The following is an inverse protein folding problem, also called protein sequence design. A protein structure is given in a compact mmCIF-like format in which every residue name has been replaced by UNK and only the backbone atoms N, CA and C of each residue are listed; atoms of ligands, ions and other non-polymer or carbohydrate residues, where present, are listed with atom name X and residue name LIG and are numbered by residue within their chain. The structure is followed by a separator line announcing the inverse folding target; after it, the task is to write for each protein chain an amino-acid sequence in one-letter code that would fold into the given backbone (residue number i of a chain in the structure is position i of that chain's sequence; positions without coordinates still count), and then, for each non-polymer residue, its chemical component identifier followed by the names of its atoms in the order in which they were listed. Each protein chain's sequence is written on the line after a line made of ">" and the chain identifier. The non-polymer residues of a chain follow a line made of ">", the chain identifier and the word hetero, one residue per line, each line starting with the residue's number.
data_IF_962268706537
#
_entry.id   IF_962268706537
#
_cell.length_a   1.000
_cell.length_b   1.000
_cell.length_c   1.000
_cell.angle_alpha   90.00
_cell.angle_beta   90.00
_cell.angle_gamma   90.00
#
_symmetry.space_group_name_H-M   'P 1'
#
loop_
_entity.id
_entity.type
_entity.pdbx_description
1 polymer ?
#
# COMPACT_ATOMS: atom_id res chain seq x y z
N UNK A 1 10.91 -7.38 -15.53
CA UNK A 1 10.14 -6.26 -15.88
C UNK A 1 9.14 -6.24 -15.10
N UNK A 2 8.86 -4.88 -14.22
CA UNK A 2 7.70 -4.64 -13.65
C UNK A 2 6.12 -4.34 -14.50
N UNK A 3 5.41 -5.18 -14.17
CA UNK A 3 4.00 -5.13 -14.59
C UNK A 3 3.04 -4.54 -13.33
N UNK A 4 2.39 -3.28 -13.55
CA UNK A 4 1.48 -3.27 -12.73
C UNK A 4 -0.14 -2.93 -13.49
N UNK A 5 -1.04 -3.44 -12.57
CA UNK A 5 -2.62 -3.41 -13.23
C UNK A 5 -3.64 -2.29 -12.21
N UNK A 6 -3.94 -1.62 -12.43
CA UNK A 6 -4.43 -0.84 -11.47
C UNK A 6 -5.97 -0.75 -11.20
N UNK A 7 -6.42 -1.14 -10.25
CA UNK A 7 -7.92 -1.04 -9.93
C UNK A 7 -8.13 -0.09 -9.23
N UNK A 8 -9.53 0.98 -9.88
CA UNK A 8 -9.81 1.90 -8.80
C UNK A 8 -11.21 1.32 -8.38
N UNK A 9 -11.25 1.52 -6.97
CA UNK A 9 -12.51 0.24 -6.44
C UNK A 9 -13.01 0.97 -5.19
N UNK A 10 -14.41 0.86 -4.78
CA UNK A 10 -15.24 1.37 -3.41
C UNK A 10 -15.52 2.53 -3.86
N UNK A 11 -16.39 3.50 -2.52
CA UNK A 11 -16.89 5.03 -3.14
C UNK A 11 -16.17 6.24 -2.34
N UNK A 12 -14.51 5.58 -2.16
CA UNK A 12 -13.51 6.07 -1.94
C UNK A 12 -12.04 6.26 -2.89
N UNK A 13 -12.63 5.60 -3.85
CA UNK A 13 -12.00 5.35 -5.54
C UNK A 13 -10.47 4.99 -5.18
N UNK A 14 -10.19 4.04 -4.40
CA UNK A 14 -8.58 3.47 -3.83
C UNK A 14 -8.13 2.82 -4.73
N UNK A 15 -6.80 2.95 -5.18
CA UNK A 15 -6.19 2.14 -6.01
C UNK A 15 -5.68 1.25 -5.40
N UNK A 16 -6.39 0.15 -5.73
CA UNK A 16 -5.87 -1.09 -5.61
C UNK A 16 -4.80 -1.77 -6.77
N UNK A 17 -3.33 -2.27 -6.76
CA UNK A 17 -2.58 -2.77 -7.73
C UNK A 17 -2.39 -4.23 -7.54
N UNK A 18 -2.18 -4.87 -8.59
CA UNK A 18 -1.83 -6.19 -8.85
C UNK A 18 -1.10 -5.93 -9.58
N UNK A 19 0.51 -5.89 -8.84
CA UNK A 19 1.81 -6.08 -9.23
C UNK A 19 2.46 -7.61 -9.16
N UNK A 20 3.35 -7.58 -10.78
CA UNK A 20 4.10 -8.96 -10.90
C UNK A 20 5.18 -8.32 -12.20
N UNK A 21 6.39 -9.35 -11.85
CA UNK A 21 7.24 -9.62 -12.74
C UNK A 21 6.60 -10.42 -14.15
N UNK A 22 7.04 -9.84 -15.55
CA UNK A 22 6.58 -9.79 -16.42
C UNK A 22 6.56 -11.76 -16.95
N UNK A 23 7.29 -12.85 -16.48
CA UNK A 23 7.36 -13.84 -16.89
C UNK A 23 6.92 -14.93 -15.50
N UNK A 24 6.82 -14.14 -14.44
CA UNK A 24 6.45 -14.51 -13.09
C UNK A 24 4.88 -15.50 -13.26
N UNK A 25 4.11 -16.00 -12.94
CA UNK A 25 2.58 -16.73 -12.29
C UNK A 25 1.86 -16.62 -11.03
N UNK A 26 2.92 -15.70 -10.09
CA UNK A 26 2.04 -14.75 -9.28
C UNK A 26 2.33 -13.28 -9.38
N UNK A 27 1.56 -12.95 -8.30
CA UNK A 27 1.32 -11.05 -8.31
C UNK A 27 1.48 -10.85 -6.18
N UNK A 28 1.82 -10.11 -6.54
CA UNK A 28 1.57 -9.27 -4.70
C UNK A 28 0.27 -8.21 -5.62
N UNK A 29 -0.53 -8.28 -4.57
CA UNK A 29 -1.76 -7.00 -4.60
C UNK A 29 -1.47 -6.20 -3.09
N UNK A 30 -1.92 -4.62 -3.86
CA UNK A 30 -1.39 -3.83 -2.96
C UNK A 30 -2.55 -3.29 -2.32
N UNK A 31 -3.43 -3.08 -0.97
CA UNK A 31 -4.55 -2.27 -1.00
C UNK A 31 -5.70 -2.54 -1.53
N UNK A 32 -6.01 -3.90 -1.12
CA UNK A 32 -7.05 -4.37 -1.79
C UNK A 32 -8.60 -4.00 -0.81
N UNK A 33 -8.54 -2.90 -0.79
CA UNK A 33 -9.75 -2.11 -0.40
C UNK A 33 -11.18 -1.86 -0.37
N UNK A 34 -11.34 -2.56 -1.74
CA UNK A 34 -13.19 -2.81 -2.04
C UNK A 34 -12.86 -4.15 -3.20
N UNK A 35 -14.59 -4.85 -2.84
CA UNK A 35 -14.78 -5.60 -4.27
C UNK A 35 -13.18 -6.55 -4.54
N UNK A 36 -13.09 -8.22 -3.16
CA UNK A 36 -12.43 -8.71 -3.62
C UNK A 36 -12.65 -9.61 -4.72
N UNK A 37 -14.07 -9.90 -5.30
CA UNK A 37 -14.17 -10.66 -6.35
C UNK A 37 -13.63 -9.86 -7.87
N UNK A 38 -14.25 -8.62 -7.61
CA UNK A 38 -13.04 -7.82 -9.20
C UNK A 38 -11.82 -7.85 -8.92
N UNK A 39 -11.44 -8.08 -8.06
CA UNK A 39 -9.47 -8.17 -7.89
C UNK A 39 -9.31 -9.23 -8.18
N UNK A 40 -9.97 -10.68 -7.52
CA UNK A 40 -9.65 -12.39 -7.94
C UNK A 40 -9.84 -12.12 -9.37
N UNK A 41 -11.05 -11.72 -9.81
CA UNK A 41 -11.14 -12.33 -11.26
C UNK A 41 -10.01 -11.32 -12.15
N UNK A 42 -9.84 -10.07 -11.70
CA UNK A 42 -8.95 -9.56 -12.74
C UNK A 42 -7.46 -10.38 -12.91
N UNK A 43 -7.20 -10.65 -11.60
CA UNK A 43 -5.90 -11.71 -11.28
C UNK A 43 -5.55 -13.36 -12.35
N UNK A 44 -6.81 -13.74 -11.59
CA UNK A 44 -7.28 -14.88 -13.12
C UNK A 44 -7.35 -14.62 -14.41
N UNK A 45 -7.79 -13.15 -15.17
CA UNK A 45 -7.86 -12.92 -16.36
C UNK A 45 -6.07 -12.80 -17.05
N UNK A 46 -5.01 -12.50 -15.88
CA UNK A 46 -3.86 -12.40 -16.17
C UNK A 46 -3.08 -13.75 -16.02
N UNK A 47 -4.28 -14.52 -16.03
CA UNK A 47 -3.55 -16.01 -15.79
C UNK A 47 -2.00 -16.43 -14.51
N UNK A 48 -2.48 -15.23 -13.12
CA UNK A 48 -2.01 -15.50 -11.99
C UNK A 48 -2.23 -15.80 -11.18
N UNK A 49 -1.67 -15.87 -10.04
CA UNK A 49 -2.30 -16.44 -8.65
C UNK A 49 -1.67 -15.23 -7.36
N UNK A 50 -2.41 -15.14 -6.48
CA UNK A 50 -1.58 -14.09 -5.43
C UNK A 50 -0.86 -14.85 -4.53
N UNK A 51 0.52 -14.05 -4.45
CA UNK A 51 1.69 -14.93 -3.81
C UNK A 51 1.40 -13.84 -2.57
N UNK A 52 0.88 -12.58 -2.26
CA UNK A 52 1.31 -12.02 -1.27
C UNK A 52 0.17 -10.37 -1.30
N UNK A 53 -0.33 -9.91 -0.17
CA UNK A 53 -1.37 -8.95 -0.16
C UNK A 53 0.00 -7.96 0.71
N UNK A 54 0.25 -7.09 0.32
CA UNK A 54 1.40 -5.77 1.02
C UNK A 54 0.49 -4.73 1.06
N UNK A 55 0.11 -4.20 2.43
CA UNK A 55 -0.55 -2.96 2.54
C UNK A 55 0.58 -1.84 3.11
N UNK A 56 -0.36 -0.95 2.54
CA UNK A 56 0.84 0.17 2.66
C UNK A 56 0.39 0.75 3.87
N UNK A 57 -1.38 0.58 4.98
CA UNK A 57 -1.18 1.40 6.31
C UNK A 57 -2.56 0.45 6.64
N UNK A 58 -3.08 0.28 7.38
CA UNK A 58 -4.67 -0.03 8.09
C UNK A 58 -5.70 0.43 7.75
N UNK A 59 -6.02 1.49 7.00
CA UNK A 59 -7.08 1.92 6.83
C UNK A 59 -8.38 1.28 6.10
N UNK A 60 -9.72 1.46 6.69
CA UNK A 60 -10.76 0.62 5.80
C UNK A 60 -10.82 0.38 4.77
N UNK A 61 -10.48 1.44 4.10
CA UNK A 61 -10.54 1.51 2.61
C UNK A 61 -9.49 1.21 1.33
N UNK A 62 -8.07 0.65 2.20
CA UNK A 62 -7.23 0.05 1.85
C UNK A 62 -7.24 -1.44 2.42
N UNK A 63 -7.92 -2.17 3.41
CA UNK A 63 -8.09 -3.33 3.63
C UNK A 63 -9.34 -4.12 3.64
N UNK A 64 -10.09 -3.37 2.73
CA UNK A 64 -11.93 -4.03 3.32
C UNK A 64 -12.01 -5.44 2.01
N UNK A 65 -11.11 -5.90 1.31
CA UNK A 65 -11.10 -7.02 0.70
C UNK A 65 -9.95 -8.05 0.83
N UNK A 66 -9.03 -7.53 2.27
CA UNK A 66 -7.83 -8.64 2.70
C UNK A 66 -8.70 -9.88 2.90
N UNK A 67 -9.42 -9.93 3.77
CA UNK A 67 -9.88 -11.59 4.36
C UNK A 67 -10.65 -12.19 3.45
N UNK A 68 -11.32 -11.50 2.57
CA UNK A 68 -11.73 -12.49 1.30
C UNK A 68 -10.87 -12.91 0.32
N UNK A 69 -9.47 -12.13 -0.06
CA UNK A 69 -8.81 -12.60 -0.74
C UNK A 69 -7.99 -13.46 -0.19
N UNK A 70 -7.48 -13.24 1.35
CA UNK A 70 -6.84 -14.47 2.00
C UNK A 70 -7.13 -15.81 2.28
N UNK A 71 -8.73 -16.27 1.98
CA UNK A 71 -9.87 -17.07 2.49
C UNK A 71 -9.43 -17.86 0.94
N UNK A 72 -9.36 -17.16 -0.13
CA UNK A 72 -9.61 -17.54 -1.16
C UNK A 72 -8.49 -18.36 -1.92
N UNK A 73 -7.33 -17.83 -1.28
CA UNK A 73 -6.24 -17.91 -2.30
C UNK A 73 -4.85 -18.34 -0.83
N UNK A 74 -4.95 -18.09 0.55
CA UNK A 74 -3.94 -18.58 1.35
C UNK A 74 -2.67 -17.62 0.96
N UNK A 75 -2.84 -16.64 0.76
CA UNK A 75 -1.76 -15.73 0.98
C UNK A 75 -0.82 -14.94 1.72
N UNK A 76 0.08 -14.80 2.05
CA UNK A 76 0.40 -13.95 2.78
C UNK A 76 -0.07 -13.04 2.83
N UNK A 77 -0.02 -12.30 3.89
CA UNK A 77 -0.38 -10.71 4.51
C UNK A 77 0.86 -9.70 5.01
N UNK A 78 1.28 -8.63 4.54
CA UNK A 78 2.67 -7.94 5.24
C UNK A 78 1.78 -6.50 5.57
N UNK A 79 2.30 -6.10 6.79
CA UNK A 79 1.64 -4.83 7.18
C UNK A 79 2.71 -4.46 8.42
N UNK A 80 2.76 -3.25 8.76
CA UNK A 80 3.21 -3.11 9.87
C UNK A 80 2.66 -2.95 10.92
N UNK A 81 3.28 -3.88 11.73
CA UNK A 81 2.66 -3.76 13.44
C UNK A 81 2.44 -2.62 13.98
N UNK A 82 2.62 -1.40 13.93
CA UNK A 82 2.26 -0.84 14.92
C UNK A 82 0.34 -0.02 14.00
N UNK A 83 0.23 -0.10 12.72
CA UNK A 83 -1.14 -0.08 12.12
C UNK A 83 -1.68 -1.46 12.58
N UNK A 84 -1.73 -2.62 12.97
CA UNK A 84 -2.24 -3.77 13.49
C UNK A 84 -2.48 -3.62 14.69
N UNK A 85 -1.58 -3.09 15.68
CA UNK A 85 -2.13 -2.43 17.00
C UNK A 85 -2.88 -1.49 17.44
N UNK A 86 -3.35 -1.03 16.44
CA UNK A 86 -4.51 0.06 16.48
C UNK A 86 -5.95 -0.70 16.41
N UNK A 87 -5.35 -1.89 15.95
CA UNK A 87 -7.05 -2.37 15.69
C UNK A 87 -7.94 -2.86 16.88
N UNK A 88 -7.47 -3.69 18.30
CA UNK A 88 -8.31 -3.64 19.28
C UNK A 88 -8.67 -1.87 19.63
N UNK A 89 -8.51 -0.91 19.69
CA UNK A 89 -9.04 0.28 20.09
C UNK A 89 -9.91 0.03 19.91
N UNK A 90 -11.36 0.61 20.59
CA UNK A 90 -12.98 0.76 20.33
C UNK A 90 -12.97 1.60 19.26
N UNK A 91 -12.35 2.81 19.50
CA UNK A 91 -12.48 4.12 19.26
C UNK A 91 -12.12 4.30 17.72
N UNK A 92 -10.93 3.43 17.57
CA UNK A 92 -10.17 3.46 16.11
C UNK A 92 -10.78 2.42 15.21
N UNK A 93 -11.74 1.33 15.63
CA UNK A 93 -12.15 0.13 14.99
C UNK A 93 -13.02 1.08 13.85
N UNK A 94 -13.41 1.76 13.64
CA UNK A 94 -13.80 2.49 12.37
C UNK A 94 -13.21 2.67 11.09
N UNK A 95 -11.87 2.73 11.74
CA UNK A 95 -10.67 3.56 10.43
C UNK A 95 -10.08 2.03 10.42
N UNK A 96 -9.75 1.27 11.17
CA UNK A 96 -9.20 0.42 11.16
C UNK A 96 -9.44 -1.62 11.71
N UNK A 97 -10.73 -1.21 10.80
CA UNK A 97 -11.32 -3.08 10.85
C UNK A 97 -10.48 -3.77 10.90
N UNK A 98 -9.21 -4.84 10.67
CA UNK A 98 -8.72 -5.58 10.11
C UNK A 98 -8.30 -6.91 11.04
N UNK A 99 -8.52 -5.99 12.67
CA UNK A 99 -8.09 -6.89 13.66
C UNK A 99 -9.48 -8.09 13.81
N UNK A 100 -10.70 -7.73 13.09
CA UNK A 100 -11.72 -8.36 13.30
C UNK A 100 -11.55 -9.53 12.24
N UNK A 101 -10.51 -9.70 11.50
CA UNK A 101 -10.68 -10.22 10.88
C UNK A 101 -9.80 -11.75 11.63
N UNK A 102 -10.11 -13.01 11.07
CA UNK A 102 -9.64 -14.44 11.85
C UNK A 102 -8.26 -14.98 10.59
N UNK A 103 -7.59 -14.14 10.32
CA UNK A 103 -5.93 -14.66 9.68
C UNK A 103 -5.26 -15.40 10.47
N UNK A 104 -4.85 -16.29 9.53
CA UNK A 104 -3.85 -17.62 10.07
C UNK A 104 -2.56 -16.99 9.88
N UNK A 105 -2.25 -16.19 9.77
CA UNK A 105 -0.80 -15.35 9.49
C UNK A 105 -0.85 -14.17 9.00
N UNK A 106 -0.32 -13.08 9.82
CA UNK A 106 0.09 -11.71 9.36
C UNK A 106 1.54 -11.59 9.70
N UNK A 107 1.92 -11.26 8.56
CA UNK A 107 3.68 -11.10 8.73
C UNK A 107 3.89 -9.89 8.78
N UNK A 108 4.80 -8.95 9.82
CA UNK A 108 5.01 -7.85 10.01
C UNK A 108 6.53 -7.50 9.50
N UNK A 109 6.52 -6.45 8.72
CA UNK A 109 7.54 -6.22 8.07
C UNK A 109 8.05 -4.93 8.98
N UNK A 110 9.45 -4.61 8.85
CA UNK A 110 10.08 -3.54 8.88
C UNK A 110 10.96 -2.54 8.05
N UNK A 111 11.26 -1.25 8.59
CA UNK A 111 11.37 -0.70 7.66
C UNK A 111 12.99 -0.79 6.51
N UNK A 112 13.45 -0.76 5.34
CA UNK A 112 14.48 -1.44 4.71
C UNK A 112 14.18 -3.37 4.99
N UNK A 113 13.15 -3.47 5.35
CA UNK A 113 13.05 -5.02 4.83
C UNK A 113 12.87 -5.27 3.25
N UNK A 114 13.10 -6.43 2.67
CA UNK A 114 12.81 -6.96 1.82
C UNK A 114 11.66 -8.31 2.02
N UNK A 115 10.82 -7.87 0.93
CA UNK A 115 9.87 -8.30 0.55
C UNK A 115 9.84 -9.26 -1.10
N UNK A 116 10.04 -10.79 -1.01
CA UNK A 116 9.96 -10.75 -2.17
C UNK A 116 8.22 -11.58 -2.59
N UNK A 117 7.78 -11.19 -3.62
CA UNK A 117 6.33 -11.30 -3.84
C UNK A 117 6.18 -10.96 -5.54
N UNK A 118 5.45 -12.00 -6.47
CA UNK A 118 4.73 -11.82 -7.45
C UNK A 118 6.24 -11.76 -8.26
N UNK A 119 7.39 -12.28 -8.33
CA UNK A 119 8.68 -12.50 -8.71
C UNK A 119 9.36 -11.36 -8.73
N UNK A 120 9.03 -10.31 -7.62
CA UNK A 120 9.57 -9.26 -7.61
C UNK A 120 10.03 -9.24 -6.08
N UNK A 121 11.25 -7.89 -5.99
CA UNK A 121 11.64 -7.80 -4.56
C UNK A 121 11.41 -6.24 -4.52
N UNK A 122 10.05 -6.14 -3.04
CA UNK A 122 9.83 -4.82 -2.99
C UNK A 122 10.49 -4.80 -1.39
N UNK A 123 11.29 -3.20 -1.38
CA UNK A 123 12.09 -2.65 -0.19
C UNK A 123 10.83 -1.42 0.64
N UNK A 124 10.81 -2.34 1.95
CA UNK A 124 9.72 -1.38 3.15
C UNK A 124 10.54 -0.14 2.88
N UNK A 125 9.55 0.65 2.87
CA UNK A 125 9.75 2.47 3.26
C UNK A 125 9.13 2.63 4.28
N UNK A 126 8.99 2.90 5.56
CA UNK A 126 8.58 3.37 6.77
C UNK A 126 8.18 5.08 6.22
N UNK A 127 7.08 5.16 6.31
CA UNK A 127 6.31 6.71 5.89
C UNK A 127 5.26 6.80 6.79
N UNK A 128 5.89 7.53 8.56
CA UNK A 128 4.73 7.19 9.04
C UNK A 128 4.37 8.87 8.87
N UNK A 129 2.39 8.92 9.56
CA UNK A 129 2.39 10.32 9.59
C UNK A 129 0.73 10.62 9.13
N UNK A 130 0.35 9.50 7.64
CA UNK A 130 -1.05 9.45 7.58
C UNK A 130 -1.21 8.46 8.88
N UNK A 131 -0.58 7.34 9.01
CA UNK A 131 -0.87 6.31 9.84
C UNK A 131 0.50 6.28 11.00
N UNK A 132 0.27 5.84 11.68
CA UNK A 132 1.64 5.18 12.84
C UNK A 132 2.38 4.57 11.71
N UNK A 133 1.80 3.19 10.94
CA UNK A 133 2.32 2.35 10.44
C UNK A 133 2.41 2.22 8.86
N UNK A 134 2.32 3.63 8.30
CA UNK A 134 2.61 3.90 6.97
C UNK A 134 3.60 3.72 6.08
N UNK A 135 3.67 2.93 5.65
CA UNK A 135 4.79 2.61 4.33
C UNK A 135 5.02 2.82 3.16
N UNK A 136 5.66 3.56 2.24
CA UNK A 136 5.70 3.26 0.53
C UNK A 136 6.20 1.48 0.11
N UNK A 137 5.85 0.94 -0.72
CA UNK A 137 6.65 -0.05 -1.20
C UNK A 137 7.30 0.50 -2.59
N UNK A 138 8.86 0.40 -2.44
CA UNK A 138 9.68 0.21 -3.68
C UNK A 138 9.82 -0.90 -4.43
N UNK A 139 9.53 -0.80 -5.76
CA UNK A 139 10.24 -1.65 -6.30
C UNK A 139 10.20 -1.34 -7.86
N UNK A 140 11.38 -1.84 -8.55
CA UNK A 140 11.89 -1.82 -10.07
C UNK A 140 11.99 -0.58 -10.61
N UNK A 141 12.18 0.29 -9.88
CA UNK A 141 11.99 2.17 -10.14
C UNK A 141 10.64 2.56 -9.32
N UNK A 142 9.71 1.90 -9.37
CA UNK A 142 8.21 2.12 -8.81
C UNK A 142 8.11 2.57 -7.04
N UNK A 143 7.09 3.87 -6.60
CA UNK A 143 7.05 3.25 -5.53
C UNK A 143 5.61 3.40 -5.25
N UNK A 144 5.13 2.48 -4.81
CA UNK A 144 3.25 2.81 -3.63
C UNK A 144 3.22 3.11 -3.20
N UNK A 145 3.07 4.41 -2.99
CA UNK A 145 3.25 5.37 -1.73
C UNK A 145 1.76 5.10 -0.83
N UNK A 146 1.13 4.44 -1.40
CA UNK A 146 -0.62 4.71 -0.54
C UNK A 146 -0.94 5.86 0.08
N UNK A 147 -1.36 6.05 1.34
CA UNK A 147 -1.42 7.58 1.49
C UNK A 147 -0.34 8.73 2.23
N UNK A 148 0.74 8.24 1.48
CA UNK A 148 1.67 9.43 2.21
C UNK A 148 1.94 10.84 1.00
N UNK A 149 1.97 10.13 -0.42
CA UNK A 149 2.20 10.85 -1.54
C UNK A 149 1.23 10.80 -2.90
N UNK A 150 0.65 11.82 -2.75
CA UNK A 150 -0.51 11.70 -4.03
C UNK A 150 0.33 12.71 -5.15
N UNK A 151 -0.30 12.50 -6.40
CA UNK A 151 0.18 13.88 -7.18
C UNK A 151 -0.32 15.20 -6.72
N UNK A 152 0.74 16.13 -6.67
CA UNK A 152 0.38 17.43 -6.16
C UNK A 152 0.12 17.51 -4.89
N UNK A 153 -0.40 16.67 -4.20
CA UNK A 153 -0.64 16.83 -2.84
C UNK A 153 0.10 16.05 -1.84
N UNK A 154 -0.20 15.71 -0.75
CA UNK A 154 0.12 14.44 0.73
C UNK A 154 -1.26 13.97 1.43
N UNK A 155 -1.12 12.89 1.58
CA UNK A 155 -1.90 12.15 2.65
C UNK A 155 -2.56 13.19 3.80
N UNK A 156 -3.50 13.27 4.25
CA UNK A 156 -4.31 13.96 5.04
C UNK A 156 -3.75 13.12 7.08
N UNK A 157 -3.66 14.41 8.09
CA UNK A 157 -3.07 13.35 8.86
C UNK A 157 -3.32 13.75 10.33
N UNK A 158 -4.70 14.55 10.20
CA UNK A 158 -5.91 14.55 11.30
C UNK A 158 -6.88 13.17 11.75
N UNK A 159 -6.62 12.33 11.34
CA UNK A 159 -6.89 10.79 11.84
C UNK A 159 -6.60 10.30 12.74
N UNK A 160 -7.33 9.48 13.43
CA UNK A 160 -6.35 8.24 14.66
C UNK A 160 -5.33 7.78 14.14
N UNK A 161 -3.93 8.14 14.84
CA UNK A 161 -2.42 7.52 13.95
C UNK A 161 -1.89 8.98 13.45
N UNK A 162 -2.47 9.98 12.77
CA UNK A 162 -2.07 10.93 12.30
C UNK A 162 -0.74 11.74 12.82
N UNK A 163 0.12 12.38 12.13
CA UNK A 163 1.17 13.17 12.82
C UNK A 163 1.43 14.27 11.41
N UNK A 164 1.22 15.54 11.48
CA UNK A 164 2.03 16.34 10.34
C UNK A 164 3.54 16.23 10.36
N UNK A 165 3.69 16.46 11.74
CA UNK A 165 5.18 16.62 11.47
C UNK A 165 5.59 15.33 11.50
N UNK A 166 5.80 13.97 11.37
CA UNK A 166 5.84 12.57 10.85
C UNK A 166 5.79 12.55 9.67
N UNK A 167 4.65 13.28 8.77
CA UNK A 167 4.30 13.08 7.64
C UNK A 167 5.11 14.34 6.76
N UNK A 168 5.42 15.04 7.51
CA UNK A 168 6.88 16.41 6.75
C UNK A 168 8.07 15.43 6.83
N UNK A 169 8.64 14.64 7.70
CA UNK A 169 9.34 13.76 7.89
C UNK A 169 9.59 13.03 6.54
N UNK A 170 8.50 12.17 6.89
CA UNK A 170 8.68 10.88 5.82
C UNK A 170 9.02 11.53 4.33
N UNK A 171 7.98 12.97 4.02
CA UNK A 171 8.37 13.18 2.49
C UNK A 171 9.38 13.77 2.12
N UNK A 172 10.02 14.53 3.22
CA UNK A 172 11.84 15.11 3.38
C UNK A 172 12.67 13.80 2.76
N UNK A 173 12.40 12.42 3.38
CA UNK A 173 13.01 11.18 3.61
C UNK A 173 12.74 11.19 1.72
N UNK A 174 11.74 10.68 1.38
CA UNK A 174 11.27 10.56 -0.24
C UNK A 174 11.70 11.50 -1.16
N UNK A 175 11.90 12.75 -1.11
CA UNK A 175 12.30 13.74 -1.91
C UNK A 175 13.93 13.99 -1.67
N UNK A 176 14.95 12.62 -1.11
CA UNK A 176 16.43 12.53 -1.11
C UNK A 176 16.42 11.26 -2.05
N UNK A 177 15.29 10.39 -1.96
CA UNK A 177 15.55 9.29 -3.39
C UNK A 177 16.36 9.45 -4.51
N UNK A 178 17.97 8.86 -4.73
CA UNK A 178 17.91 9.35 -5.78
C UNK A 178 17.45 8.59 -7.21
N UNK A 179 17.88 8.88 -8.14
CA UNK A 179 16.94 8.85 -9.17
C UNK A 179 15.21 9.77 -9.32
N UNK A 180 14.35 8.95 -10.60
CA UNK A 180 13.19 8.99 -11.14
C UNK A 180 12.61 7.97 -10.85
N UNK A 181 11.46 8.08 -9.85
CA UNK A 181 10.50 7.09 -9.58
C UNK A 181 8.98 7.02 -10.47
N UNK A 182 8.20 6.06 -11.09
CA UNK A 182 7.01 5.95 -11.29
C UNK A 182 5.82 5.96 -9.48
N UNK A 183 5.59 6.90 -9.07
CA UNK A 183 4.50 6.67 -7.95
C UNK A 183 3.12 6.02 -8.09
N UNK A 184 2.61 5.45 -8.06
CA UNK A 184 1.44 4.59 -7.46
C UNK A 184 0.56 5.17 -6.41
N UNK A 185 -0.12 5.95 -6.02
CA UNK A 185 -0.46 6.58 -4.88
C UNK A 185 -1.98 5.73 -4.37
N UNK A 186 -2.26 5.84 -2.94
CA UNK A 186 -3.41 5.17 -2.34
C UNK A 186 -4.96 5.67 -3.44
N UNK A 187 -4.86 6.89 -3.79
CA UNK A 187 -6.00 8.04 -4.76
C UNK A 187 -5.51 8.48 -5.46
N UNK A 188 -6.46 8.87 -6.93
CA UNK A 188 -6.14 9.67 -7.45
C UNK A 188 -5.33 9.43 -8.46
N UNK A 189 -5.00 10.30 -9.65
CA UNK A 189 -3.78 9.43 -10.25
C UNK A 189 -2.22 9.24 -10.27
N UNK A 190 -1.59 7.94 -10.93
CA UNK A 190 -0.01 8.41 -11.09
C UNK A 190 0.73 9.34 -11.03
N UNK A 191 2.15 9.50 -10.77
CA UNK A 191 2.57 10.55 -10.91
C UNK A 191 4.37 10.03 -11.07
N UNK A 192 5.52 11.35 -11.41
CA UNK A 192 6.60 10.62 -10.90
C UNK A 192 7.58 11.33 -10.14
N UNK A 193 8.39 10.75 -9.05
CA UNK A 193 9.14 10.93 -7.83
C UNK A 193 9.67 12.86 -8.52
N UNK A 194 10.22 12.85 -9.71
CA UNK A 194 10.73 13.97 -10.44
C UNK A 194 10.13 15.37 -10.41
N UNK A 195 8.35 14.96 -11.51
CA UNK A 195 7.52 15.84 -11.21
C UNK A 195 7.21 16.55 -9.68
N UNK A 196 7.04 15.37 -8.69
CA UNK A 196 6.41 16.09 -7.66
C UNK A 196 7.84 16.80 -6.67
N UNK A 197 8.80 16.33 -6.46
CA UNK A 197 9.83 17.27 -6.12
C UNK A 197 9.97 18.54 -6.10
N UNK A 198 9.57 18.78 -7.70
CA UNK A 198 9.25 20.02 -8.54
C UNK A 198 8.26 21.15 -8.18
N UNK A 199 7.44 20.43 -7.91
CA UNK A 199 6.08 21.06 -8.08
C UNK A 199 5.02 20.71 -6.70
N UNK A 200 5.03 19.79 -5.88
CA UNK A 200 4.46 19.50 -4.81
C UNK A 200 4.48 20.32 -3.97
N UNK A 201 3.96 20.96 -3.20
CA UNK A 201 4.03 22.04 -1.95
C UNK A 201 4.81 21.14 -1.13
N UNK A 202 4.24 20.18 -0.86
CA UNK A 202 4.57 19.19 0.19
C UNK A 202 6.15 18.61 0.38
N UNK A 203 6.90 18.85 -0.43
CA UNK A 203 7.60 18.23 -1.34
C UNK A 203 8.94 19.29 -0.95
N UNK A 204 8.79 20.32 -0.80
CA UNK A 204 9.64 21.36 -0.47
C UNK A 204 10.08 22.12 0.78
#
# INVERSE_FOLDING_TARGET
>A
MLKVHTLTLGDYQTNCYIVHEAVSKTCAVIDPGYEPDTILRKVAELGLTVDAILLTHGHFDHVGGVEAIVRATGCALWMRESDYSQFPNPINAHYYPIANCDFTEVCFCENFEEISAGGLTFTVYATPGHTYGSVCYLCDGAIFSGDTLFAGSCGRTDLPGGDPSAMGCSLARLSELAGDFAVYPGHGESTTLAREKRYNPYLR
#
